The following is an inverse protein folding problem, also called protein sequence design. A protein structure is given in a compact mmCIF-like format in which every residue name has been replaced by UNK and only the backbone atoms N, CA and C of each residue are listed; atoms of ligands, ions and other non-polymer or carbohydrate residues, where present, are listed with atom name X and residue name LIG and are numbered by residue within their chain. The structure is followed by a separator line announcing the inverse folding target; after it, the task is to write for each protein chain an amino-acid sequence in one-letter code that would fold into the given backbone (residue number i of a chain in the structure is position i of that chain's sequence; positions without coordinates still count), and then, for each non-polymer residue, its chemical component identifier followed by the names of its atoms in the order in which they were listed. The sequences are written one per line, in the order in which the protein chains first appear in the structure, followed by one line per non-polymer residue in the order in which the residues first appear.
data_IF_013793157063
#
_entry.id   IF_013793157063
#
_cell.length_a   1.000
_cell.length_b   1.000
_cell.length_c   1.000
_cell.angle_alpha   90.00
_cell.angle_beta   90.00
_cell.angle_gamma   90.00
#
_symmetry.space_group_name_H-M   'P 1'
#
loop_
_entity.id
_entity.type
_entity.pdbx_description
1 polymer ?
#
# COMPACT_ATOMS: atom_id res chain seq x y z
N UNK A 1 -4.69 16.88 -13.00
CA UNK A 1 -3.41 16.66 -13.80
C UNK A 1 -3.25 15.29 -13.38
N UNK A 2 -2.30 14.67 -14.10
CA UNK A 2 -1.95 13.28 -14.53
C UNK A 2 -1.01 12.81 -13.31
N UNK A 3 -1.26 11.24 -13.04
CA UNK A 3 -0.19 10.53 -12.12
C UNK A 3 1.04 10.60 -13.39
N UNK A 4 2.36 10.87 -12.68
CA UNK A 4 3.12 10.42 -13.48
C UNK A 4 4.61 9.65 -12.92
N UNK A 5 4.51 9.61 -11.99
CA UNK A 5 4.97 8.42 -10.82
C UNK A 5 4.34 7.98 -9.79
N UNK A 6 4.51 6.71 -9.23
CA UNK A 6 4.38 5.80 -8.46
C UNK A 6 5.57 6.17 -7.62
N UNK A 7 5.50 6.13 -6.52
CA UNK A 7 6.04 5.84 -4.93
C UNK A 7 5.90 5.01 -4.43
N UNK A 8 6.99 3.70 -4.00
CA UNK A 8 7.11 2.39 -3.44
C UNK A 8 7.85 2.25 -2.50
N UNK A 9 7.82 1.33 -1.11
CA UNK A 9 8.85 0.62 -0.58
C UNK A 9 9.50 -0.22 -0.95
N UNK A 10 9.09 -0.98 -1.97
CA UNK A 10 9.73 -1.81 -2.72
C UNK A 10 8.71 -3.16 -2.92
N UNK A 11 9.46 -4.61 -3.36
CA UNK A 11 8.46 -5.85 -3.54
C UNK A 11 9.54 -6.86 -2.88
N UNK A 12 11.16 -6.61 -2.58
CA UNK A 12 11.72 -7.74 -2.02
C UNK A 12 12.11 -7.28 -0.44
N UNK A 13 12.08 -8.44 0.47
CA UNK A 13 12.99 -8.22 1.46
C UNK A 13 12.54 -9.68 1.77
N UNK A 14 13.54 -10.13 2.52
CA UNK A 14 13.76 -11.83 3.38
C UNK A 14 13.50 -11.75 4.93
N UNK A 15 12.22 -11.50 5.06
CA UNK A 15 11.97 -11.42 6.50
C UNK A 15 10.34 -12.40 6.92
N UNK A 16 10.85 -12.55 8.34
CA UNK A 16 9.68 -12.70 8.75
C UNK A 16 8.00 -12.03 8.39
N UNK A 17 6.75 -12.09 8.73
CA UNK A 17 5.58 -10.74 8.90
C UNK A 17 6.09 -10.02 9.86
N UNK A 18 5.74 -8.88 9.11
CA UNK A 18 6.23 -7.48 10.70
C UNK A 18 7.80 -7.69 10.74
N UNK A 19 8.65 -8.10 10.69
CA UNK A 19 9.82 -8.33 10.69
C UNK A 19 9.52 -9.28 12.46
N UNK A 20 8.75 -10.20 12.67
CA UNK A 20 8.94 -10.44 14.28
C UNK A 20 9.28 -11.69 13.79
N UNK A 21 10.33 -12.15 14.57
CA UNK A 21 10.77 -13.75 14.82
C UNK A 21 9.65 -14.79 15.07
N UNK A 22 10.21 -16.05 14.40
CA UNK A 22 8.38 -16.94 15.02
C UNK A 22 7.42 -16.90 13.77
N UNK A 23 7.07 -15.28 13.07
CA UNK A 23 5.99 -15.33 12.60
C UNK A 23 5.71 -16.17 10.74
N UNK A 24 5.24 -16.40 10.23
CA UNK A 24 5.31 -17.07 8.64
C UNK A 24 6.72 -16.03 7.82
N UNK A 25 7.00 -16.59 6.63
CA UNK A 25 7.66 -16.13 5.59
C UNK A 25 6.36 -15.31 5.42
N UNK A 26 6.86 -13.55 5.22
CA UNK A 26 6.23 -12.41 4.53
C UNK A 26 6.05 -12.63 2.97
N UNK A 27 4.84 -12.18 2.49
CA UNK A 27 4.99 -12.15 0.59
C UNK A 27 6.23 -11.61 0.15
N UNK A 28 6.91 -10.90 1.10
CA UNK A 28 7.94 -10.15 0.40
C UNK A 28 9.18 -10.75 0.26
N UNK A 29 8.62 -11.56 1.40
CA UNK A 29 10.25 -12.91 0.96
C UNK A 29 10.63 -13.86 -0.65
N UNK A 30 9.11 -13.93 -0.94
CA UNK A 30 9.17 -14.15 -2.46
C UNK A 30 9.30 -12.84 -3.59
N UNK A 31 9.34 -11.50 -3.18
CA UNK A 31 8.87 -10.48 -4.38
C UNK A 31 7.64 -10.64 -4.74
N UNK A 32 6.84 -11.68 -3.76
CA UNK A 32 5.67 -11.38 -4.40
C UNK A 32 4.58 -10.71 -3.33
N UNK A 33 5.01 -9.22 -3.20
CA UNK A 33 4.15 -8.11 -2.67
C UNK A 33 4.91 -6.77 -2.94
N UNK A 34 3.96 -5.20 -2.58
CA UNK A 34 4.04 -4.45 -3.31
C UNK A 34 3.85 -2.96 -2.29
N UNK A 35 4.68 -2.95 -1.56
CA UNK A 35 4.37 -1.59 -1.02
C UNK A 35 4.07 -0.40 -1.69
N UNK A 36 3.13 0.30 -1.58
CA UNK A 36 3.11 1.43 -2.50
C UNK A 36 2.51 2.61 -1.55
N UNK A 37 3.19 3.99 -1.53
CA UNK A 37 3.50 4.66 -0.76
C UNK A 37 2.67 6.44 -1.23
N UNK A 38 2.53 5.62 -2.57
CA UNK A 38 1.77 7.14 -3.01
C UNK A 38 2.04 7.47 -4.35
N UNK A 39 1.72 8.63 -5.22
CA UNK A 39 1.61 8.89 -6.05
C UNK A 39 2.14 10.55 -6.57
N UNK A 40 2.94 11.03 -7.83
CA UNK A 40 3.38 12.31 -7.92
C UNK A 40 2.60 12.44 -9.17
N UNK A 41 1.73 13.53 -9.37
CA UNK A 41 1.06 14.41 -10.44
C UNK A 41 2.26 15.50 -11.06
N UNK A 42 1.76 15.53 -12.42
CA UNK A 42 3.02 16.43 -13.15
C UNK A 42 2.67 17.89 -12.60
N UNK A 43 1.86 18.26 -12.34
CA UNK A 43 1.52 19.41 -11.62
C UNK A 43 2.48 19.73 -9.91
N UNK A 44 3.57 18.45 -10.00
CA UNK A 44 4.13 18.43 -9.01
C UNK A 44 3.51 18.20 -7.43
N UNK A 45 2.29 18.02 -7.33
CA UNK A 45 1.53 17.47 -6.28
C UNK A 45 2.23 16.24 -5.92
N UNK A 46 2.39 15.96 -4.43
CA UNK A 46 2.52 14.40 -4.14
C UNK A 46 1.17 14.23 -3.36
N UNK A 47 0.63 12.77 -3.70
CA UNK A 47 -0.46 12.29 -2.46
C UNK A 47 0.21 11.23 -2.35
N UNK A 48 -0.03 10.48 -0.86
CA UNK A 48 0.90 9.73 -0.11
C UNK A 48 0.14 9.69 0.99
N UNK A 49 0.02 8.15 1.12
CA UNK A 49 -0.92 7.06 2.03
C UNK A 49 -0.40 7.80 3.50
N UNK A 50 1.14 8.47 3.77
CA UNK A 50 0.75 8.33 5.12
C UNK A 50 1.06 10.06 5.45
N UNK A 51 0.47 11.09 4.40
CA UNK A 51 -0.22 12.49 4.46
C UNK A 51 -1.42 12.36 4.66
N UNK A 52 -1.83 11.78 3.63
CA UNK A 52 -3.12 12.46 2.96
C UNK A 52 -4.30 10.85 3.27
N UNK A 53 -4.13 10.22 3.74
CA UNK A 53 -4.92 8.74 4.40
C UNK A 53 -6.13 9.27 4.72
N UNK A 54 -5.53 9.89 5.87
CA UNK A 54 -6.76 9.96 6.74
C UNK A 54 -7.84 11.96 7.03
N UNK A 55 -7.20 12.29 5.68
CA UNK A 55 -8.16 13.16 5.40
C UNK A 55 -9.63 13.45 4.66
N UNK A 56 -10.44 14.25 4.60
CA UNK A 56 -11.52 14.16 4.10
C UNK A 56 -12.12 14.83 2.85
N UNK A 57 -10.69 14.67 2.12
CA UNK A 57 -10.63 15.33 1.14
C UNK A 57 -10.10 14.61 -0.82
N UNK A 58 -9.68 15.08 -1.42
CA UNK A 58 -10.34 14.63 -3.08
C UNK A 58 -8.72 13.46 -2.78
N UNK A 59 -7.91 13.89 -2.34
CA UNK A 59 -6.35 13.44 -2.31
C UNK A 59 -6.83 11.71 -1.50
N UNK A 60 -7.39 11.98 -0.26
CA UNK A 60 -8.27 11.11 0.19
C UNK A 60 -8.65 9.53 -0.18
N UNK A 61 -9.91 10.34 -0.65
CA UNK A 61 -10.79 9.26 -1.51
C UNK A 61 -9.99 9.18 -2.56
N UNK A 62 -9.01 9.88 -3.47
CA UNK A 62 -7.96 9.27 -4.72
C UNK A 62 -7.40 7.44 -4.20
N UNK A 63 -6.59 8.06 -2.91
CA UNK A 63 -6.25 6.71 -2.47
C UNK A 63 -7.13 5.61 -1.69
N UNK A 64 -8.37 6.08 -1.37
CA UNK A 64 -9.36 5.04 -0.84
C UNK A 64 -9.37 4.23 -2.58
N UNK A 65 -9.89 5.21 -3.34
CA UNK A 65 -10.18 4.41 -4.70
C UNK A 65 -8.69 3.51 -5.32
N UNK A 66 -7.70 4.06 -4.92
CA UNK A 66 -7.06 2.94 -5.34
C UNK A 66 -6.91 1.89 -4.21
N UNK A 67 -6.95 1.62 -3.15
CA UNK A 67 -7.00 0.73 -2.28
C UNK A 67 -8.20 -0.16 -2.60
N UNK A 68 -9.54 0.31 -3.04
CA UNK A 68 -10.73 -0.59 -3.99
C UNK A 68 -10.50 -1.18 -4.86
N UNK A 69 -9.89 -0.57 -5.78
CA UNK A 69 -9.46 -1.00 -7.15
C UNK A 69 -8.07 -2.47 -6.90
N UNK A 70 -7.43 -2.28 -5.86
CA UNK A 70 -6.20 -3.01 -5.83
C UNK A 70 -6.54 -4.01 -5.40
N UNK A 71 -7.72 -4.02 -4.75
CA UNK A 71 -7.95 -5.22 -3.63
C UNK A 71 -8.94 -6.47 -4.83
N UNK A 72 -9.59 -5.86 -6.12
CA UNK A 72 -10.19 -6.27 -6.74
C UNK A 72 -8.43 -7.35 -7.96
N UNK A 73 -7.60 -6.84 -7.66
CA UNK A 73 -6.75 -6.95 -8.45
C UNK A 73 -5.99 -8.38 -7.93
N UNK A 74 -5.26 -7.78 -6.56
CA UNK A 74 -4.20 -8.06 -5.89
C UNK A 74 -5.19 -9.14 -4.77
N UNK A 75 -6.51 -9.11 -4.33
CA UNK A 75 -7.61 -9.93 -3.39
C UNK A 75 -6.87 -10.10 -1.86
N UNK A 76 -5.68 -9.22 -1.30
CA UNK A 76 -5.19 -8.83 0.05
C UNK A 76 -4.62 -7.26 -0.31
N UNK A 77 -4.92 -6.58 0.15
CA UNK A 77 -4.69 -5.34 0.42
C UNK A 77 -4.63 -4.26 1.75
N UNK A 78 -3.54 -4.40 2.24
CA UNK A 78 -3.72 -3.72 3.84
C UNK A 78 -3.63 -2.44 4.06
N UNK A 79 -4.07 -1.51 4.95
CA UNK A 79 -3.90 -0.20 4.77
C UNK A 79 -3.70 0.61 5.77
N UNK A 80 -3.74 2.07 6.22
CA UNK A 80 -3.68 2.18 7.53
C UNK A 80 -4.96 1.84 8.51
N UNK A 81 -5.58 1.50 7.58
CA UNK A 81 -7.27 1.20 8.59
C UNK A 81 -7.07 -0.62 9.35
N UNK A 82 -6.05 -0.99 8.61
CA UNK A 82 -5.64 -2.83 8.79
C UNK A 82 -4.90 -2.13 10.40
N UNK A 83 -3.97 -1.52 10.32
CA UNK A 83 -2.89 -1.68 11.67
C UNK A 83 -2.04 -0.89 11.51
N UNK A 84 -1.05 -0.38 12.47
CA UNK A 84 -0.06 0.80 12.86
C UNK A 84 1.00 0.18 11.68
N UNK A 85 1.67 -1.06 11.18
CA UNK A 85 2.37 -1.65 10.40
C UNK A 85 2.54 -0.86 8.94
N UNK A 86 0.82 -0.47 8.69
CA UNK A 86 0.51 0.09 7.31
C UNK A 86 0.33 1.13 7.37
N UNK A 87 0.64 2.11 8.27
CA UNK A 87 -0.04 3.64 8.71
C UNK A 87 0.73 4.59 7.20
N UNK A 88 1.63 4.20 6.63
CA UNK A 88 2.28 5.21 5.17
C UNK A 88 2.17 4.31 4.03
N UNK A 89 1.85 3.29 3.89
CA UNK A 89 1.70 2.62 2.32
C UNK A 89 0.61 1.85 2.42
N UNK A 90 0.15 1.12 1.12
CA UNK A 90 -0.57 0.27 0.85
C UNK A 90 0.02 -1.08 0.60
N UNK A 91 0.04 -2.23 1.28
CA UNK A 91 0.72 -3.50 1.28
C UNK A 91 -0.24 -4.36 0.07
N UNK A 92 0.16 -4.60 -0.90
CA UNK A 92 -0.12 -5.24 -2.17
C UNK A 92 -0.02 -6.48 -2.18
N UNK A 93 -0.33 -8.00 -2.11
CA UNK A 93 -0.40 -9.05 -2.36
C UNK A 93 -0.94 -9.97 -3.15
N UNK A 94 -0.71 -10.64 -3.56
CA UNK A 94 -2.10 -11.84 -4.57
C UNK A 94 -2.35 -12.72 -4.14
N UNK A 95 -3.76 -13.19 -4.03
CA UNK A 95 -4.73 -14.26 -2.95
C UNK A 95 -4.71 -13.62 -1.81
N UNK A 96 -5.66 -14.93 -1.51
CA UNK A 96 -6.06 -13.84 0.15
C UNK A 96 -7.83 -13.24 -0.70
N UNK A 97 -8.42 -12.63 0.76
CA UNK A 97 -9.94 -11.96 0.58
C UNK A 97 -9.45 -11.35 1.80
N UNK A 98 -8.50 -10.12 1.96
CA UNK A 98 -8.68 -8.95 3.42
C UNK A 98 -8.24 -8.18 2.70
N UNK A 99 -9.24 -7.19 2.82
CA UNK A 99 -8.98 -5.88 2.09
C UNK A 99 -9.12 -4.62 3.34
N UNK A 100 -9.30 -3.82 3.30
CA UNK A 100 -9.11 -2.80 5.10
C UNK A 100 -8.69 -1.31 4.15
#
# INVERSE_FOLDING_TARGET
SDVVQIDHFGTYACRPVNNQAGNRPSAHSRAAALDFGGVRLRDGRRITVAGDWSADDAEARFLKRIRDDACRIFGTVLSPDYNSFHRDHLHLEPGGRLCS
#
